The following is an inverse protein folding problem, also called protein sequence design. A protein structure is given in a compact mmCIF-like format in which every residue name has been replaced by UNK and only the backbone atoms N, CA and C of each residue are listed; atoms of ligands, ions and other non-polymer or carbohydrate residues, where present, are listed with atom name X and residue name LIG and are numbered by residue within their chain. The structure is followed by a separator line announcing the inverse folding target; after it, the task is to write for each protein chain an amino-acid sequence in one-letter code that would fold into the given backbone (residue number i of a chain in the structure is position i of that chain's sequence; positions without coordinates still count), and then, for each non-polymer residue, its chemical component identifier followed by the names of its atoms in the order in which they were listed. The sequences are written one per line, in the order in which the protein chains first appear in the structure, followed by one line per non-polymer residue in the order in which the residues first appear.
data_IF_157167832029
#
_entry.id   IF_157167832029
#
_cell.length_a   1.000
_cell.length_b   1.000
_cell.length_c   1.000
_cell.angle_alpha   90.00
_cell.angle_beta   90.00
_cell.angle_gamma   90.00
#
_symmetry.space_group_name_H-M   'P 1'
#
loop_
_entity.id
_entity.type
_entity.pdbx_description
1 polymer ?
#
# COMPACT_ATOMS: atom_id res chain seq x y z
N UNK A 1 -34.66 -9.08 -11.34
CA UNK A 1 -33.98 -8.94 -9.92
C UNK A 1 -32.70 -8.23 -9.81
N UNK A 2 -32.93 -7.33 -9.45
CA UNK A 2 -31.68 -6.53 -9.22
C UNK A 2 -30.51 -6.77 -8.07
N UNK A 3 -29.57 -7.13 -8.73
CA UNK A 3 -28.38 -7.48 -7.89
C UNK A 3 -28.39 -6.43 -6.78
N UNK A 4 -28.49 -6.32 -5.74
CA UNK A 4 -27.87 -5.76 -4.91
C UNK A 4 -26.80 -5.49 -4.61
N UNK A 5 -26.09 -4.75 -5.30
CA UNK A 5 -24.28 -3.83 -5.39
C UNK A 5 -23.93 -3.82 -4.02
N UNK A 6 -23.53 -5.03 -2.81
CA UNK A 6 -22.83 -4.52 -2.21
C UNK A 6 -21.26 -3.42 -2.33
N UNK A 7 -22.15 -2.23 -1.96
CA UNK A 7 -21.05 -1.00 -1.66
C UNK A 7 -19.89 -1.83 -0.69
N UNK A 8 -18.76 -2.47 -1.64
CA UNK A 8 -17.23 -2.61 -0.70
C UNK A 8 -17.22 -1.26 0.52
N UNK A 9 -16.58 -2.40 1.61
CA UNK A 9 -16.61 -1.42 3.04
C UNK A 9 -14.82 -1.27 3.35
N UNK A 10 -14.15 -0.09 3.70
CA UNK A 10 -12.71 -0.01 3.84
C UNK A 10 -13.04 -0.21 5.62
N UNK A 11 -12.08 -0.90 5.78
CA UNK A 11 -11.91 -0.88 7.31
C UNK A 11 -10.43 -1.07 8.16
N UNK A 12 -10.23 -1.22 9.47
CA UNK A 12 -8.86 -1.62 9.52
C UNK A 12 -8.76 -2.56 9.22
N UNK A 13 -7.36 -3.50 9.39
CA UNK A 13 -7.31 -5.11 8.93
C UNK A 13 -7.17 -5.24 9.75
N UNK A 14 -7.65 -6.80 10.66
CA UNK A 14 -7.47 -7.70 11.47
C UNK A 14 -7.10 -8.92 11.59
N UNK A 15 -6.93 -9.99 12.48
CA UNK A 15 -6.29 -11.24 12.31
C UNK A 15 -6.91 -11.52 11.64
N UNK A 16 -8.74 -12.02 11.59
CA UNK A 16 -9.22 -12.83 10.43
C UNK A 16 -8.66 -12.27 8.95
N UNK A 17 -7.87 -10.96 8.63
CA UNK A 17 -7.21 -10.87 7.09
C UNK A 17 -6.41 -11.38 6.88
N UNK A 18 -5.66 -11.93 7.97
CA UNK A 18 -4.42 -12.77 7.64
C UNK A 18 -3.66 -13.23 6.24
N UNK A 19 -4.95 -13.87 6.27
CA UNK A 19 -4.65 -15.23 4.74
C UNK A 19 -4.78 -14.28 3.62
N UNK A 20 -6.03 -13.65 3.50
CA UNK A 20 -5.80 -12.93 2.30
C UNK A 20 -5.15 -11.80 2.08
N UNK A 21 -4.49 -11.38 3.29
CA UNK A 21 -3.19 -9.78 2.82
C UNK A 21 -1.92 -10.79 2.29
N UNK A 22 -1.93 -11.52 3.07
CA UNK A 22 -0.52 -12.63 2.55
C UNK A 22 -0.85 -12.93 1.29
N UNK A 23 -2.17 -13.67 0.68
CA UNK A 23 -2.24 -14.18 -0.72
C UNK A 23 -1.80 -12.55 -1.46
N UNK A 24 -2.65 -11.14 -1.49
CA UNK A 24 -2.55 -10.28 -1.89
C UNK A 24 -0.83 -9.74 -2.17
N UNK A 25 0.19 -9.93 -0.86
CA UNK A 25 1.41 -9.57 -0.45
C UNK A 25 1.76 -10.09 -1.57
N UNK A 26 1.79 -11.67 -2.22
CA UNK A 26 2.10 -12.78 -3.13
C UNK A 26 1.88 -12.32 -4.34
N UNK A 27 0.90 -11.41 -4.91
CA UNK A 27 0.88 -11.05 -5.91
C UNK A 27 1.65 -9.60 -6.03
N UNK A 28 2.01 -8.95 -5.06
CA UNK A 28 2.89 -7.58 -5.12
C UNK A 28 4.48 -8.18 -5.25
N UNK A 29 5.03 -9.20 -5.00
CA UNK A 29 5.84 -10.03 -4.83
C UNK A 29 6.02 -10.36 -6.33
N UNK A 30 5.07 -11.47 -7.03
CA UNK A 30 5.22 -11.57 -8.36
C UNK A 30 5.37 -10.44 -9.34
N UNK A 31 4.45 -8.87 -9.57
CA UNK A 31 5.07 -8.07 -9.81
C UNK A 31 6.29 -7.36 -10.14
N UNK A 32 6.86 -7.66 -8.63
CA UNK A 32 8.48 -6.48 -8.38
C UNK A 32 9.36 -7.76 -8.51
N UNK A 33 9.07 -9.30 -8.26
CA UNK A 33 10.38 -10.13 -9.61
C UNK A 33 9.78 -10.18 -10.91
N UNK A 34 8.98 -10.31 -11.56
CA UNK A 34 8.65 -10.08 -13.18
C UNK A 34 9.54 -8.57 -14.06
N UNK A 35 9.95 -7.74 -12.73
CA UNK A 35 10.37 -6.47 -13.40
C UNK A 35 11.51 -6.36 -12.66
N UNK A 36 12.28 -7.10 -11.58
CA UNK A 36 13.65 -7.12 -11.39
C UNK A 36 13.70 -8.42 -10.74
N UNK A 37 14.29 -9.40 -11.51
CA UNK A 37 14.22 -11.09 -11.05
C UNK A 37 15.35 -10.79 -10.55
N UNK A 38 16.32 -9.80 -10.25
CA UNK A 38 17.68 -9.89 -10.25
C UNK A 38 18.02 -9.13 -8.20
N UNK A 39 16.44 -8.50 -7.92
CA UNK A 39 16.74 -8.07 -6.70
C UNK A 39 15.36 -8.60 -6.11
N UNK A 40 14.29 -9.25 -6.37
CA UNK A 40 13.36 -9.86 -5.80
C UNK A 40 13.28 -11.54 -6.07
N UNK A 41 12.77 -12.30 -4.66
CA UNK A 41 12.47 -13.56 -5.03
C UNK A 41 11.29 -13.95 -5.51
N UNK A 42 11.71 -15.15 -6.80
CA UNK A 42 9.98 -15.92 -7.25
C UNK A 42 8.95 -15.99 -5.85
N UNK A 43 9.23 -16.42 -5.31
CA UNK A 43 8.56 -16.83 -4.12
C UNK A 43 9.40 -16.15 -2.56
N UNK A 44 7.92 -15.82 -1.63
CA UNK A 44 8.48 -15.71 0.24
C UNK A 44 7.11 -15.09 0.54
N UNK A 45 7.75 -14.57 1.76
CA UNK A 45 6.60 -13.92 2.62
C UNK A 45 7.66 -12.38 2.95
N UNK A 46 6.84 -11.59 2.50
CA UNK A 46 7.31 -10.20 2.80
C UNK A 46 7.44 -10.23 4.65
N UNK A 47 6.80 -10.57 5.36
CA UNK A 47 6.54 -10.86 6.60
C UNK A 47 5.92 -12.34 7.33
N UNK A 48 6.60 -12.57 8.35
CA UNK A 48 5.68 -13.77 8.81
C UNK A 48 4.28 -13.71 9.53
N UNK A 49 3.75 -14.52 9.69
CA UNK A 49 2.38 -14.62 10.23
C UNK A 49 2.90 -13.90 11.77
N UNK A 50 3.51 -13.89 12.47
CA UNK A 50 3.75 -13.12 13.35
C UNK A 50 3.77 -11.82 13.51
N UNK A 51 4.63 -11.45 12.71
CA UNK A 51 5.34 -10.26 12.29
C UNK A 51 3.89 -9.46 12.04
N UNK A 52 3.09 -9.79 10.72
CA UNK A 52 1.73 -9.13 10.23
C UNK A 52 0.43 -8.98 11.38
N UNK A 53 0.38 -9.96 12.12
CA UNK A 53 -0.37 -9.89 13.31
C UNK A 53 -0.15 -8.27 14.03
N UNK A 54 1.41 -8.67 14.08
CA UNK A 54 1.60 -7.60 15.22
C UNK A 54 2.00 -6.07 14.20
N UNK A 55 1.49 -6.13 13.23
CA UNK A 55 1.42 -4.46 12.19
C UNK A 55 -0.07 -4.55 12.76
N UNK A 56 -0.70 -5.19 12.30
CA UNK A 56 -2.28 -5.35 12.45
C UNK A 56 -2.32 -4.44 13.76
N UNK A 57 -1.88 -4.72 14.98
CA UNK A 57 -2.21 -4.17 16.28
C UNK A 57 -1.30 -2.93 16.22
N UNK A 58 -0.56 -2.76 15.40
CA UNK A 58 -0.07 -1.12 15.33
C UNK A 58 -0.18 0.06 14.69
N UNK A 59 -0.53 0.93 15.73
CA UNK A 59 -1.35 2.16 15.39
C UNK A 59 -0.46 3.37 14.71
N UNK A 60 0.90 3.24 14.81
CA UNK A 60 1.59 3.80 13.74
C UNK A 60 1.83 3.57 12.61
N UNK A 61 1.74 2.13 12.39
CA UNK A 61 1.03 0.87 10.96
C UNK A 61 0.14 0.87 10.73
N UNK A 62 -1.05 1.70 10.86
CA UNK A 62 -2.32 1.47 10.03
C UNK A 62 -2.38 0.42 8.48
N UNK A 63 -3.14 -0.44 8.87
CA UNK A 63 -3.17 -1.17 7.29
C UNK A 63 -5.04 -1.51 7.57
N UNK A 64 -5.26 -0.60 6.07
CA UNK A 64 -6.84 -0.32 5.73
C UNK A 64 -7.15 -1.78 4.78
N UNK A 65 -7.50 -2.53 4.71
CA UNK A 65 -8.68 -3.68 3.35
C UNK A 65 -10.27 -2.84 2.82
N UNK A 66 -10.05 -3.05 2.13
CA UNK A 66 -10.93 -3.06 1.29
C UNK A 66 -11.71 -4.47 0.81
N UNK A 67 -13.20 -4.87 1.87
CA UNK A 67 -14.00 -5.82 1.87
C UNK A 67 -15.05 -5.78 1.05
N UNK A 68 -15.61 -6.25 0.02
CA UNK A 68 -16.62 -6.83 -0.72
C UNK A 68 -16.73 -8.28 -0.37
N UNK A 69 -17.50 -8.62 0.31
CA UNK A 69 -17.94 -10.28 0.48
C UNK A 69 -16.38 -11.03 1.19
N UNK A 70 -15.45 -10.71 0.47
CA UNK A 70 -13.85 -11.04 0.68
C UNK A 70 -13.30 -9.68 0.53
N UNK A 71 -11.98 -9.60 1.23
CA UNK A 71 -10.89 -9.07 1.32
C UNK A 71 -10.12 -8.56 -0.38
N UNK A 72 -10.03 -7.10 -1.06
CA UNK A 72 -10.25 -7.83 -2.30
C UNK A 72 -8.89 -6.25 -2.29
N UNK A 73 -8.26 -5.87 -1.32
CA UNK A 73 -7.36 -5.03 -1.56
C UNK A 73 -6.93 -4.64 -0.32
N UNK A 74 -5.41 -3.96 -0.20
CA UNK A 74 -5.23 -3.44 1.15
C UNK A 74 -4.18 -2.08 0.71
N UNK A 75 -4.19 -1.01 1.99
CA UNK A 75 -3.13 -0.08 1.88
C UNK A 75 -2.46 -0.37 3.49
N UNK A 76 -0.83 -0.23 3.52
CA UNK A 76 -0.14 -0.44 4.37
C UNK A 76 0.52 0.89 4.36
N UNK A 77 0.17 1.56 5.63
CA UNK A 77 0.35 3.20 5.97
C UNK A 77 1.30 2.79 7.09
N UNK A 78 2.07 3.97 7.27
CA UNK A 78 3.27 4.10 8.34
C UNK A 78 2.80 5.92 8.70
N UNK A 79 3.08 6.15 10.04
CA UNK A 79 3.09 7.39 10.30
C UNK A 79 4.57 7.34 10.58
N UNK A 80 5.31 8.69 10.14
CA UNK A 80 6.81 8.85 10.40
C UNK A 80 6.99 10.42 10.73
N UNK A 81 7.75 10.91 11.17
CA UNK A 81 8.53 12.30 11.71
C UNK A 81 9.86 12.17 11.06
N UNK A 82 9.86 13.06 9.92
CA UNK A 82 11.46 13.42 9.27
C UNK A 82 12.29 14.41 10.74
N UNK A 83 13.34 13.49 11.15
CA UNK A 83 14.56 14.41 12.08
C UNK A 83 15.49 14.25 11.74
N UNK A 84 16.16 15.40 11.78
CA UNK A 84 17.76 15.76 11.67
C UNK A 84 18.29 16.90 11.62
N UNK A 85 19.54 17.08 11.60
CA UNK A 85 20.15 18.16 12.05
C UNK A 85 19.89 19.39 10.80
N UNK A 86 19.40 19.26 10.04
CA UNK A 86 18.75 19.94 8.51
C UNK A 86 17.87 19.67 8.03
N UNK A 87 17.08 19.11 8.76
CA UNK A 87 15.64 18.64 8.04
C UNK A 87 14.58 19.36 9.48
N UNK A 88 13.58 19.97 8.77
CA UNK A 88 12.58 20.24 10.00
C UNK A 88 11.67 18.55 10.25
N UNK A 89 11.52 19.07 11.70
CA UNK A 89 10.30 17.88 12.26
C UNK A 89 8.86 17.81 11.18
N UNK A 90 8.86 17.38 10.02
CA UNK A 90 7.79 17.05 8.83
C UNK A 90 6.99 15.59 9.47
N UNK A 91 5.77 15.78 9.88
CA UNK A 91 4.96 14.34 9.88
C UNK A 91 4.48 13.82 8.73
N UNK A 92 4.86 12.70 8.13
CA UNK A 92 4.08 12.33 6.84
C UNK A 92 3.23 11.00 7.02
N UNK A 93 2.72 11.03 6.36
CA UNK A 93 2.18 9.42 5.88
C UNK A 93 2.76 8.66 5.00
N UNK A 94 3.32 7.46 5.08
CA UNK A 94 4.47 6.72 4.13
C UNK A 94 3.13 5.56 3.70
N UNK A 95 3.48 5.28 2.78
CA UNK A 95 2.42 4.29 2.04
C UNK A 95 3.31 3.25 1.50
N UNK A 96 3.80 2.27 2.33
CA UNK A 96 4.49 0.94 2.18
C UNK A 96 3.96 0.22 1.23
N UNK A 97 3.09 0.05 0.38
CA UNK A 97 2.64 -0.69 0.07
C UNK A 97 0.84 -0.71 -0.25
N UNK A 98 0.18 -0.87 -1.37
CA UNK A 98 -0.96 -0.55 -1.54
C UNK A 98 -1.01 -1.63 -2.78
N UNK A 99 -2.07 -2.52 -3.00
CA UNK A 99 -2.55 -3.72 -3.77
C UNK A 99 -4.10 -3.81 -3.64
N UNK A 100 -4.38 -3.98 -5.05
CA UNK A 100 -5.81 -4.78 -5.44
C UNK A 100 -5.36 -5.82 -5.97
N UNK A 101 -6.27 -6.90 -5.80
CA UNK A 101 -6.48 -8.09 -6.61
C UNK A 101 -6.89 -8.17 -7.61
N UNK A 102 -5.61 -8.62 -8.52
CA UNK A 102 -5.84 -8.53 -10.12
C UNK A 102 -7.10 -8.57 -10.87
N UNK A 103 -7.73 -9.52 -10.14
CA UNK A 103 -9.29 -10.28 -10.60
C UNK A 103 -10.23 -8.97 -10.36
N UNK A 104 -9.96 -8.03 -9.61
CA UNK A 104 -10.69 -6.75 -9.18
C UNK A 104 -10.35 -5.51 -9.59
N UNK A 105 -9.21 -5.57 -10.31
CA UNK A 105 -8.43 -4.42 -10.96
C UNK A 105 -9.68 -3.51 -11.90
N UNK A 106 -9.73 -2.44 -12.05
CA UNK A 106 -10.48 -1.45 -12.95
C UNK A 106 -11.82 -1.19 -12.56
N UNK A 107 -11.61 -1.62 -11.08
CA UNK A 107 -12.95 -1.15 -10.50
C UNK A 107 -12.68 0.27 -9.01
N UNK A 108 -11.93 0.99 -9.55
CA UNK A 108 -11.64 2.53 -8.32
C UNK A 108 -11.23 1.52 -6.99
N UNK A 109 -11.02 0.82 -6.59
CA UNK A 109 -10.70 -0.12 -5.41
C UNK A 109 -9.37 0.67 -4.72
N UNK A 110 -8.14 0.51 -5.50
CA UNK A 110 -7.04 1.47 -5.44
C UNK A 110 -7.23 3.08 -5.18
N UNK A 111 -8.05 3.49 -5.86
CA UNK A 111 -8.54 5.15 -5.59
C UNK A 111 -8.72 5.19 -4.36
N UNK A 112 -9.77 4.18 -4.23
CA UNK A 112 -10.95 4.16 -2.65
C UNK A 112 -9.98 3.91 -1.25
N UNK A 113 -9.16 3.42 -1.65
CA UNK A 113 -8.27 2.85 -0.75
C UNK A 113 -6.86 4.08 -0.20
N UNK A 114 -6.79 4.46 -1.59
CA UNK A 114 -5.48 5.49 -1.74
C UNK A 114 -6.32 6.22 -0.84
N UNK A 115 -7.90 7.08 -1.03
CA UNK A 115 -8.44 8.16 -0.12
C UNK A 115 -8.63 8.04 0.51
N UNK A 116 -8.78 6.89 1.18
CA UNK A 116 -9.26 6.50 2.52
C UNK A 116 -7.82 6.69 3.60
N UNK A 117 -6.47 6.67 3.33
CA UNK A 117 -5.30 7.04 3.41
C UNK A 117 -4.73 8.09 3.41
N UNK A 118 -5.39 9.44 2.73
CA UNK A 118 -5.37 10.43 2.43
C UNK A 118 -5.88 11.31 3.78
N UNK A 119 -7.48 10.68 3.55
CA UNK A 119 -8.42 11.33 4.99
C UNK A 119 -7.95 10.89 6.25
N UNK A 120 -7.14 9.71 6.70
CA UNK A 120 -6.54 9.15 8.04
C UNK A 120 -5.34 10.50 7.87
N UNK A 121 -4.78 10.82 6.56
CA UNK A 121 -3.28 11.05 7.16
C UNK A 121 -3.79 12.84 7.58
N UNK A 122 -4.88 13.22 6.90
CA UNK A 122 -5.26 14.93 7.04
C UNK A 122 -5.53 15.02 8.77
N UNK A 123 -6.38 13.52 9.20
CA UNK A 123 -7.05 13.44 10.61
C UNK A 123 -5.60 13.92 11.52
N UNK A 124 -4.75 12.90 11.37
CA UNK A 124 -3.57 12.49 12.00
C UNK A 124 -2.70 13.73 11.97
N UNK A 125 -2.71 14.63 11.19
CA UNK A 125 -2.48 16.30 11.04
C UNK A 125 -0.92 15.75 10.30
N UNK A 126 -1.22 14.91 9.47
CA UNK A 126 0.48 14.71 8.73
C UNK A 126 0.29 15.85 7.04
N UNK A 127 1.54 16.02 7.14
CA UNK A 127 1.83 17.25 6.22
C UNK A 127 1.69 16.69 4.30
N UNK A 128 2.28 15.63 4.25
CA UNK A 128 1.85 14.80 3.15
C UNK A 128 1.78 13.78 3.20
N UNK A 129 1.74 13.19 1.62
CA UNK A 129 1.50 11.42 2.22
C UNK A 129 2.77 11.01 1.04
N UNK A 130 3.73 9.86 1.10
CA UNK A 130 5.00 9.65 0.37
C UNK A 130 4.97 8.18 0.31
N UNK A 131 5.33 7.59 -1.08
CA UNK A 131 5.69 6.79 -1.17
C UNK A 131 7.18 6.07 -2.36
N UNK A 132 7.13 5.08 -2.26
CA UNK A 132 8.04 4.07 -3.41
C UNK A 132 7.09 3.85 -4.32
N UNK A 133 7.70 4.11 -5.94
CA UNK A 133 7.61 3.53 -7.10
C UNK A 133 8.62 2.70 -7.84
N UNK A 134 8.25 1.48 -8.08
CA UNK A 134 9.94 0.90 -8.70
C UNK A 134 9.30 1.65 -10.44
N UNK A 135 10.82 2.34 -11.24
CA UNK A 135 10.84 2.29 -12.68
C UNK A 135 10.32 1.14 -13.35
N UNK A 136 10.21 0.18 -13.38
CA UNK A 136 10.01 -0.93 -13.81
C UNK A 136 8.45 -1.48 -13.32
N UNK A 137 7.43 -1.12 -13.17
CA UNK A 137 6.18 -1.07 -12.50
C UNK A 137 5.44 0.35 -13.07
N UNK A 138 5.29 0.17 -14.36
CA UNK A 138 4.91 1.86 -15.05
C UNK A 138 3.14 2.01 -14.48
N UNK A 139 2.77 0.70 -14.62
CA UNK A 139 1.45 1.08 -14.33
C UNK A 139 0.52 1.08 -12.83
N UNK A 140 1.50 1.57 -11.80
CA UNK A 140 1.80 2.26 -10.25
C UNK A 140 2.18 3.50 -10.53
N UNK A 141 3.22 3.26 -11.43
CA UNK A 141 3.34 5.05 -11.68
C UNK A 141 2.08 5.98 -12.32
N UNK A 142 1.75 5.12 -13.01
CA UNK A 142 0.90 6.07 -14.05
C UNK A 142 -0.56 6.45 -12.95
N UNK A 143 -0.81 5.31 -12.02
CA UNK A 143 -1.98 5.21 -11.30
C UNK A 143 -1.38 6.35 -10.10
N UNK A 144 -0.50 6.53 -9.81
CA UNK A 144 -0.43 7.44 -8.48
C UNK A 144 -0.20 9.17 -9.33
N UNK A 145 0.41 9.30 -10.47
CA UNK A 145 0.16 10.13 -11.16
C UNK A 145 -1.07 11.01 -11.16
N UNK A 146 -1.93 10.15 -11.58
CA UNK A 146 -3.63 10.20 -11.89
C UNK A 146 -4.36 10.38 -10.69
N UNK A 147 -3.55 10.32 -9.56
CA UNK A 147 -3.90 10.82 -8.47
C UNK A 147 -3.30 11.89 -7.74
N UNK A 148 -2.42 12.71 -8.61
CA UNK A 148 -1.83 13.87 -8.38
C UNK A 148 -0.33 13.91 -7.57
N UNK A 149 0.20 12.94 -7.31
CA UNK A 149 1.41 12.80 -6.63
C UNK A 149 2.31 13.29 -8.02
N UNK A 150 3.33 13.74 -7.05
CA UNK A 150 4.80 14.23 -8.15
C UNK A 150 5.78 13.79 -7.54
N UNK A 151 7.03 13.78 -8.26
CA UNK A 151 8.28 12.88 -7.87
C UNK A 151 8.93 14.10 -6.86
N UNK A 152 9.30 13.39 -5.22
CA UNK A 152 9.98 14.33 -4.73
C UNK A 152 11.32 14.35 -4.61
N UNK A 153 12.23 13.00 -4.89
CA UNK A 153 13.51 12.80 -5.22
C UNK A 153 13.58 11.50 -6.24
N UNK A 154 14.73 11.31 -6.73
CA UNK A 154 14.96 9.90 -7.90
C UNK A 154 16.36 9.12 -6.95
N UNK A 155 16.24 8.07 -7.00
CA UNK A 155 17.10 7.13 -6.67
C UNK A 155 17.70 6.63 -7.92
N UNK A 156 18.69 6.42 -8.34
CA UNK A 156 19.55 6.34 -9.36
C UNK A 156 20.93 4.99 -8.73
N UNK A 157 20.80 3.97 -9.74
CA UNK A 157 21.63 2.60 -9.50
C UNK A 157 22.61 2.56 -10.96
N UNK A 158 24.06 2.19 -10.67
CA UNK A 158 24.56 1.48 -11.49
C UNK A 158 24.96 0.15 -11.06
N UNK A 159 24.82 -1.20 -12.04
CA UNK A 159 24.96 -2.44 -12.01
C UNK A 159 26.32 -2.73 -12.58
N UNK A 160 27.54 -3.36 -11.75
CA UNK A 160 28.97 -3.28 -11.51
C UNK A 160 29.13 -4.82 -12.06
#
# INVERSE_FOLDING_TARGET
MSKVQKSGIIRRAGASDLAAVNRLLEQVLQVHHAGRPDLFQASGKKYSDAELLAIFEDDSRPVFVYEEGCVLGYVFCCISIASGAQLKPVKSLYIDDLCVDSDARGRHIGKALFEHAREFAVSEGCHNITLHVWECNPSARAFYDSLGLTPQYTSLEMAL
#
